data_IF_450409622625
#
_entry.id   IF_450409622625
#
_cell.length_a   1.000
_cell.length_b   1.000
_cell.length_c   1.000
_cell.angle_alpha   90.00
_cell.angle_beta   90.00
_cell.angle_gamma   90.00
#
_symmetry.space_group_name_H-M   'P 1'
#
loop_
_entity.id
_entity.type
_entity.pdbx_description
1 polymer ?
#
# COMPACT_ATOMS: atom_id res chain seq x y z
N UNK A 1 -1.78 -2.93 6.37
CA UNK A 1 -0.93 -1.13 6.98
C UNK A 1 0.56 -1.08 7.02
N UNK A 2 0.55 -0.01 6.24
CA UNK A 2 2.14 0.28 6.37
C UNK A 2 3.01 0.53 7.87
N UNK A 3 4.33 -0.26 8.02
CA UNK A 3 4.83 0.57 9.38
C UNK A 3 6.71 0.80 9.14
N UNK A 4 7.14 1.10 10.08
CA UNK A 4 8.89 1.38 10.38
C UNK A 4 8.90 -0.52 10.29
N UNK A 5 10.86 -0.49 11.11
CA UNK A 5 10.93 -1.16 11.62
C UNK A 5 10.47 -2.33 12.90
N UNK A 6 9.96 -1.36 13.70
CA UNK A 6 9.00 -1.62 14.96
C UNK A 6 7.36 -1.94 14.17
N UNK A 7 7.08 -3.37 14.87
CA UNK A 7 5.41 -4.00 14.52
C UNK A 7 4.39 -3.11 15.04
N UNK A 8 4.50 -2.28 16.22
CA UNK A 8 3.22 -1.53 16.79
C UNK A 8 3.47 0.01 16.08
N UNK A 9 4.58 -0.19 15.15
CA UNK A 9 4.76 1.63 14.54
C UNK A 9 3.57 2.07 13.64
N UNK A 10 2.57 1.29 13.11
CA UNK A 10 1.88 1.37 12.04
C UNK A 10 0.89 2.92 12.22
N UNK A 11 0.58 3.89 11.25
CA UNK A 11 0.32 5.08 11.65
C UNK A 11 -0.64 5.47 10.43
N UNK A 12 -0.55 6.07 9.50
CA UNK A 12 -1.60 6.33 8.39
C UNK A 12 -1.70 5.70 7.15
N UNK A 13 -0.47 5.31 7.32
CA UNK A 13 0.03 4.48 5.56
C UNK A 13 -0.47 3.68 5.32
N UNK A 14 -1.10 3.19 4.44
CA UNK A 14 -1.60 1.82 3.78
C UNK A 14 -1.05 1.29 2.32
N UNK A 15 -1.16 0.52 1.84
CA UNK A 15 -1.06 -0.54 0.60
C UNK A 15 -2.21 -1.33 0.65
N UNK A 16 -2.10 -1.47 -0.81
CA UNK A 16 -3.03 -2.41 -1.64
C UNK A 16 -2.15 -3.29 -2.23
N UNK A 17 -2.21 -5.22 -1.74
CA UNK A 17 -1.87 -5.99 -3.04
C UNK A 17 -2.32 -6.21 -4.03
N UNK A 18 -1.49 -6.02 -5.18
CA UNK A 18 -1.79 -6.24 -6.75
C UNK A 18 -1.86 -7.75 -7.03
N UNK A 19 -1.00 -8.44 -6.27
CA UNK A 19 -0.36 -10.02 -6.30
C UNK A 19 -0.62 -10.30 -4.66
N UNK A 20 -0.65 -11.94 -5.02
CA UNK A 20 -0.38 -12.67 -3.63
C UNK A 20 1.05 -12.29 -3.27
N UNK A 21 1.13 -11.84 -2.03
CA UNK A 21 2.38 -11.46 -1.12
C UNK A 21 2.69 -11.96 -0.03
N UNK A 22 2.18 -13.36 -0.09
CA UNK A 22 2.33 -14.08 1.19
C UNK A 22 3.98 -14.03 1.85
N UNK A 23 4.94 -13.66 1.51
CA UNK A 23 6.42 -13.42 2.82
C UNK A 23 6.26 -11.72 3.27
N UNK A 24 4.76 -11.20 2.78
CA UNK A 24 4.29 -10.53 3.86
C UNK A 24 3.52 -10.59 5.38
N UNK A 25 3.09 -12.07 4.88
CA UNK A 25 2.01 -12.21 6.09
C UNK A 25 2.78 -12.75 7.19
N UNK A 26 2.26 -12.93 8.67
CA UNK A 26 2.94 -13.10 9.76
C UNK A 26 3.22 -14.60 9.70
N UNK A 27 4.33 -14.35 10.46
CA UNK A 27 5.00 -15.93 10.51
C UNK A 27 6.29 -15.93 11.70
N UNK A 28 7.16 -17.50 11.77
CA UNK A 28 8.08 -17.82 12.79
C UNK A 28 8.86 -16.22 12.98
N UNK A 29 9.07 -15.72 11.38
CA UNK A 29 10.89 -14.70 11.30
C UNK A 29 10.40 -13.26 11.89
N UNK A 30 9.46 -12.97 11.03
CA UNK A 30 8.79 -11.26 11.20
C UNK A 30 7.32 -11.56 11.59
N UNK A 31 6.99 -10.31 12.23
CA UNK A 31 5.13 -10.05 12.82
C UNK A 31 4.54 -9.82 11.35
N UNK A 32 5.12 -9.54 10.28
CA UNK A 32 4.33 -9.36 9.06
C UNK A 32 3.63 -7.82 9.08
N UNK A 33 2.52 -7.31 8.20
CA UNK A 33 1.97 -6.67 8.09
C UNK A 33 0.42 -6.95 7.86
N UNK A 34 -0.43 -6.54 8.94
CA UNK A 34 -1.41 -6.42 8.99
C UNK A 34 -2.60 -6.06 8.39
N UNK A 35 -3.34 -7.21 7.68
CA UNK A 35 -4.29 -7.01 6.66
C UNK A 35 -5.69 -6.88 7.35
N UNK A 36 -6.74 -5.58 6.94
CA UNK A 36 -7.47 -5.23 7.88
C UNK A 36 -9.06 -4.57 6.51
N UNK A 37 -8.64 -5.25 5.64
CA UNK A 37 -9.59 -5.19 4.47
C UNK A 37 -9.29 -5.54 2.74
N UNK A 38 -10.17 -5.42 2.33
CA UNK A 38 -9.98 -6.20 0.62
C UNK A 38 -10.85 -5.29 -0.12
N UNK A 39 -10.30 -4.76 -1.51
CA UNK A 39 -10.82 -4.14 -2.62
C UNK A 39 -12.14 -4.96 -2.82
N UNK A 40 -13.31 -4.40 -2.87
CA UNK A 40 -14.34 -4.92 -3.72
C UNK A 40 -15.13 -4.37 -4.79
N UNK A 41 -14.29 -3.51 -5.11
CA UNK A 41 -14.76 -2.67 -6.12
C UNK A 41 -13.50 -1.99 -7.08
N UNK A 42 -13.16 -1.89 -8.58
CA UNK A 42 -11.92 -0.99 -8.60
C UNK A 42 -10.65 -1.31 -8.63
N UNK A 43 -10.20 -2.93 -8.43
CA UNK A 43 -9.08 -3.78 -8.74
C UNK A 43 -8.17 -2.91 -9.87
N UNK A 44 -8.85 -3.02 -10.92
CA UNK A 44 -8.27 -2.27 -12.26
C UNK A 44 -7.87 -1.35 -12.33
N UNK A 45 -8.10 -0.20 -11.44
CA UNK A 45 -8.14 0.97 -10.72
C UNK A 45 -6.56 0.97 -9.87
N UNK A 46 -6.55 0.08 -9.63
CA UNK A 46 -5.01 -0.19 -8.47
C UNK A 46 -4.14 -0.59 -9.24
N UNK A 47 -4.77 -1.62 -10.46
CA UNK A 47 -3.58 -2.20 -11.36
C UNK A 47 -3.06 -1.00 -11.94
N UNK A 48 -3.52 0.28 -12.67
CA UNK A 48 -3.12 0.89 -13.74
C UNK A 48 -2.26 1.93 -12.73
N UNK A 49 -2.91 1.83 -11.31
CA UNK A 49 -1.51 2.91 -10.52
C UNK A 49 -0.42 1.90 -10.29
N UNK A 50 -0.58 0.93 -9.75
CA UNK A 50 0.68 0.13 -9.99
C UNK A 50 1.63 0.51 -11.05
N UNK A 51 1.48 0.77 -11.91
CA UNK A 51 2.24 0.49 -13.74
C UNK A 51 2.48 1.96 -14.17
N UNK A 52 2.27 3.30 -13.51
CA UNK A 52 2.40 4.76 -13.53
C UNK A 52 3.73 4.83 -13.71
N UNK A 53 4.13 5.78 -14.67
CA UNK A 53 5.91 5.87 -14.73
C UNK A 53 6.32 6.25 -12.98
N UNK A 54 7.27 6.02 -12.67
CA UNK A 54 8.22 6.12 -11.62
C UNK A 54 9.29 6.86 -11.23
N UNK A 55 9.93 7.96 -10.54
CA UNK A 55 11.28 8.56 -10.22
C UNK A 55 11.38 8.63 -9.44
N UNK A 56 12.59 8.53 -8.54
CA UNK A 56 13.18 9.08 -7.43
C UNK A 56 12.53 10.04 -6.94
N UNK A 57 13.10 10.73 -5.71
CA UNK A 57 13.12 12.05 -4.99
C UNK A 57 13.38 11.55 -3.53
N UNK A 58 15.10 12.59 -3.49
CA UNK A 58 15.85 12.12 -2.73
C UNK A 58 15.89 10.61 -2.10
N UNK A 59 15.52 10.46 -1.18
CA UNK A 59 15.53 9.18 -0.24
C UNK A 59 14.38 8.15 -1.11
N UNK A 60 13.67 8.47 -1.65
CA UNK A 60 12.56 8.02 -1.88
C UNK A 60 12.05 7.35 -3.16
N UNK A 61 12.40 6.00 -3.53
CA UNK A 61 12.09 5.75 -5.04
C UNK A 61 11.04 5.14 -5.10
N UNK A 62 10.09 4.86 -6.30
CA UNK A 62 9.01 4.54 -7.02
C UNK A 62 7.91 5.72 -6.75
N UNK A 63 8.79 7.01 -6.57
CA UNK A 63 7.70 7.91 -6.76
C UNK A 63 6.98 8.18 -8.21
N UNK A 64 5.65 7.97 -8.72
CA UNK A 64 4.86 8.61 -9.44
C UNK A 64 5.22 9.37 -10.01
N UNK A 65 5.82 10.09 -11.45
CA UNK A 65 6.61 10.67 -12.32
C UNK A 65 5.26 11.92 -12.31
N UNK A 66 3.54 11.64 -11.79
CA UNK A 66 2.40 12.64 -11.54
C UNK A 66 1.99 12.43 -10.29
N UNK A 67 2.00 12.93 -9.38
CA UNK A 67 1.05 12.30 -8.21
C UNK A 67 -0.39 11.57 -8.54
N UNK A 68 -0.45 10.42 -8.11
CA UNK A 68 -1.75 9.96 -7.74
C UNK A 68 -2.60 10.15 -6.79
N UNK A 69 -3.27 11.12 -6.66
CA UNK A 69 -4.15 12.07 -5.66
C UNK A 69 -5.36 11.27 -5.22
N UNK A 70 -4.85 10.64 -3.83
CA UNK A 70 -6.88 10.55 -3.19
C UNK A 70 -7.27 11.96 -3.06
N UNK A 71 -8.70 11.95 -3.43
CA UNK A 71 -9.54 13.42 -3.85
C UNK A 71 -10.05 13.30 -2.66
N UNK A 72 -10.75 12.23 -2.29
CA UNK A 72 -11.19 12.33 -1.00
C UNK A 72 -11.68 10.46 -0.91
N UNK A 73 -11.77 10.59 0.72
CA UNK A 73 -12.41 9.47 1.54
C UNK A 73 -13.52 9.35 2.36
N UNK A 74 -14.19 8.31 1.65
CA UNK A 74 -15.50 9.01 2.82
C UNK A 74 -16.48 7.54 3.22
N UNK A 75 -16.51 6.82 4.38
CA UNK A 75 -16.83 6.07 4.93
C UNK A 75 -18.63 5.77 4.25
N UNK A 76 -19.15 4.41 3.14
CA UNK A 76 -20.45 4.82 2.48
C UNK A 76 -21.54 4.11 3.72
N UNK A 77 -22.86 4.77 3.33
CA UNK A 77 -23.43 4.67 4.62
C UNK A 77 -24.36 2.99 4.89
#
# INVERSE_FOLDING_TARGET
MARTADKDSATSQFFINVADNAFLDHGQRDFGYAVFGKVVKGMDVADKISQVPTHDVGPYQNVPTKPVVILSAKVLP
#
